data_IF_333846757282
#
_entry.id   IF_333846757282
#
_cell.length_a   1.000
_cell.length_b   1.000
_cell.length_c   1.000
_cell.angle_alpha   90.00
_cell.angle_beta   90.00
_cell.angle_gamma   90.00
#
_symmetry.space_group_name_H-M   'P 1'
#
loop_
_entity.id
_entity.type
_entity.pdbx_description
1 polymer ?
#
# COMPACT_ATOMS: atom_id res chain seq x y z
N UNK A 1 6.58 5.94 -4.40
CA UNK A 1 6.48 4.35 -4.07
C UNK A 1 6.14 3.82 -4.99
N UNK A 2 6.14 2.65 -5.60
CA UNK A 2 6.02 1.62 -6.13
C UNK A 2 6.35 0.23 -5.89
N UNK A 3 5.76 -0.69 -6.50
CA UNK A 3 6.32 -2.01 -6.23
C UNK A 3 4.92 -3.00 -5.20
N UNK A 4 5.69 -3.97 -4.97
CA UNK A 4 4.96 -4.45 -3.15
C UNK A 4 6.65 -5.84 -2.96
N UNK A 5 6.69 -5.41 -1.27
CA UNK A 5 7.30 -6.60 -0.47
C UNK A 5 6.93 -8.08 -1.15
N UNK A 6 5.16 -8.06 -0.99
CA UNK A 6 4.93 -9.19 -0.80
C UNK A 6 4.81 -9.89 -1.88
N UNK A 7 4.79 -9.49 -2.87
CA UNK A 7 4.13 -10.61 -4.36
C UNK A 7 4.03 -10.00 -5.54
N UNK A 8 4.37 -10.52 -6.79
CA UNK A 8 4.41 -10.23 -8.00
C UNK A 8 2.73 -9.30 -8.22
N UNK A 9 1.63 -10.00 -7.94
CA UNK A 9 0.29 -9.87 -8.01
C UNK A 9 0.54 -7.86 -7.74
N UNK A 10 0.51 -8.07 -6.32
CA UNK A 10 0.59 -6.61 -5.63
C UNK A 10 1.33 -5.54 -6.44
N UNK A 11 2.42 -6.06 -7.05
CA UNK A 11 3.62 -5.12 -7.68
C UNK A 11 3.30 -4.63 -8.97
N UNK A 12 2.50 -5.35 -10.05
CA UNK A 12 1.92 -5.41 -11.12
C UNK A 12 0.74 -4.42 -10.98
N UNK A 13 0.17 -4.49 -10.08
CA UNK A 13 -1.69 -3.19 -9.66
C UNK A 13 -0.92 -2.30 -9.18
N UNK A 14 0.11 -2.32 -8.35
CA UNK A 14 0.99 -0.66 -8.28
C UNK A 14 1.82 0.05 -9.23
N UNK A 15 2.21 -0.72 -9.82
CA UNK A 15 2.71 -0.32 -11.23
C UNK A 15 1.90 0.02 -12.37
N UNK A 16 0.49 -0.57 -12.47
CA UNK A 16 -0.38 -0.14 -13.25
C UNK A 16 -1.02 1.40 -12.67
N UNK A 17 -1.35 1.32 -11.58
CA UNK A 17 -1.96 2.46 -10.70
C UNK A 17 -0.85 3.68 -10.66
N UNK A 18 0.68 3.16 -10.30
CA UNK A 18 1.56 4.53 -10.25
C UNK A 18 1.90 5.13 -11.58
N UNK A 19 1.90 4.14 -12.45
CA UNK A 19 2.05 4.41 -14.36
C UNK A 19 0.87 5.70 -14.52
N UNK A 20 -0.56 5.21 -14.25
CA UNK A 20 -1.68 6.51 -14.75
C UNK A 20 -1.11 7.37 -13.86
N UNK A 21 -1.43 7.30 -12.78
CA UNK A 21 -1.28 8.47 -12.05
C UNK A 21 0.14 9.37 -12.36
N UNK A 22 1.29 9.12 -12.83
CA UNK A 22 2.66 9.73 -13.61
C UNK A 22 1.59 10.22 -14.91
N UNK A 23 1.51 9.38 -15.13
CA UNK A 23 0.80 10.07 -16.96
C UNK A 23 -0.42 11.07 -16.73
N UNK A 24 -1.31 11.06 -15.48
CA UNK A 24 -2.11 11.82 -15.67
C UNK A 24 -1.72 13.24 -14.94
N UNK A 25 -0.63 13.17 -14.26
CA UNK A 25 -0.38 14.25 -13.53
C UNK A 25 0.49 15.20 -14.90
N UNK A 26 1.46 14.37 -15.22
CA UNK A 26 2.21 14.98 -16.77
C UNK A 26 3.08 15.65 -15.75
N UNK A 27 3.87 16.78 -16.52
CA UNK A 27 5.19 17.78 -15.87
C UNK A 27 4.36 18.45 -14.81
N UNK A 28 3.18 18.23 -14.04
CA UNK A 28 3.02 19.30 -13.24
C UNK A 28 3.76 18.96 -11.94
N UNK A 29 4.11 17.42 -12.14
CA UNK A 29 5.30 17.07 -10.67
C UNK A 29 5.86 16.53 -10.84
N UNK A 30 6.88 16.59 -10.69
CA UNK A 30 8.55 16.04 -10.76
C UNK A 30 9.00 14.11 -10.11
N UNK A 31 8.50 13.41 -10.72
CA UNK A 31 8.89 12.11 -9.74
C UNK A 31 10.33 11.38 -9.56
N UNK A 32 10.49 10.94 -8.53
CA UNK A 32 11.50 10.34 -8.01
C UNK A 32 10.96 8.95 -7.77
N UNK A 33 11.05 7.61 -9.10
CA UNK A 33 10.26 6.53 -8.25
C UNK A 33 11.42 6.00 -7.89
N UNK A 34 10.41 4.78 -6.66
CA UNK A 34 11.14 3.91 -5.86
C UNK A 34 10.21 3.12 -6.10
N UNK A 35 10.86 1.89 -6.40
CA UNK A 35 10.46 0.66 -6.98
C UNK A 35 10.73 -0.68 -5.76
N UNK A 36 9.89 -1.18 -5.17
CA UNK A 36 9.71 -1.43 -3.91
C UNK A 36 9.53 -3.23 -4.11
N UNK A 37 10.37 -4.17 -3.77
CA UNK A 37 10.32 -5.51 -4.18
C UNK A 37 10.65 -6.36 -2.38
N UNK A 38 10.54 -7.62 -2.43
CA UNK A 38 10.75 -8.57 -1.32
C UNK A 38 11.91 -8.16 -0.35
N UNK A 39 13.19 -7.92 -1.09
CA UNK A 39 14.41 -8.44 -0.77
C UNK A 39 15.13 -7.12 -0.70
N UNK A 40 14.41 -5.61 -1.07
CA UNK A 40 15.12 -4.61 -1.70
C UNK A 40 14.35 -3.29 -2.43
N UNK A 41 15.26 -2.65 -2.64
CA UNK A 41 14.18 -1.27 -3.40
C UNK A 41 15.21 -0.96 -4.52
N UNK A 42 14.65 -0.23 -5.80
CA UNK A 42 14.89 0.02 -6.85
C UNK A 42 14.89 1.49 -7.16
N UNK A 43 15.55 2.30 -7.93
CA UNK A 43 15.48 3.91 -8.17
C UNK A 43 15.16 3.89 -9.68
N UNK A 44 14.38 3.40 -10.41
CA UNK A 44 13.99 3.83 -11.63
C UNK A 44 14.16 4.82 -12.59
N UNK A 45 14.55 5.17 -13.50
CA UNK A 45 14.07 6.77 -14.17
C UNK A 45 13.07 6.49 -15.17
N UNK A 46 12.22 5.50 -15.38
CA UNK A 46 10.67 5.11 -15.46
C UNK A 46 10.07 4.08 -14.84
N UNK A 47 8.60 4.14 -14.99
CA UNK A 47 7.67 2.93 -14.43
C UNK A 47 7.74 1.79 -15.82
N UNK A 48 8.72 1.35 -16.18
CA UNK A 48 8.88 0.36 -17.42
C UNK A 48 9.23 -0.55 -16.86
N UNK A 49 8.86 -1.84 -17.26
CA UNK A 49 10.01 -3.07 -16.83
C UNK A 49 11.46 -3.33 -16.93
N UNK A 50 11.55 -3.08 -17.97
CA UNK A 50 12.85 -2.46 -18.75
C UNK A 50 13.81 -1.60 -17.63
N UNK A 51 13.33 -0.53 -17.64
CA UNK A 51 13.92 0.87 -16.81
C UNK A 51 13.78 -0.19 -14.93
N UNK A 52 13.13 -0.71 -14.68
CA UNK A 52 12.90 -1.11 -13.02
C UNK A 52 13.74 -2.29 -13.21
N UNK A 53 14.08 -3.13 -13.76
CA UNK A 53 15.03 -4.30 -14.11
C UNK A 53 16.57 -4.17 -14.37
N UNK A 54 16.70 -2.51 -14.76
CA UNK A 54 17.85 -2.24 -15.17
C UNK A 54 18.65 -1.04 -13.79
N UNK A 55 17.42 -0.74 -13.10
CA UNK A 55 17.72 0.32 -11.79
C UNK A 55 19.14 -1.06 -11.00
N UNK A 56 19.45 -0.54 -10.41
CA UNK A 56 20.11 -1.28 -9.22
C UNK A 56 19.19 -1.47 -7.64
N UNK A 57 19.67 -2.14 -7.51
CA UNK A 57 19.10 -3.37 -6.13
C UNK A 57 20.01 -2.46 -5.00
N UNK A 58 18.93 -2.16 -4.06
CA UNK A 58 19.52 -1.44 -2.96
C UNK A 58 18.71 -2.26 -1.90
N UNK A 59 19.87 -2.53 -0.63
CA UNK A 59 19.58 -3.05 0.74
C UNK A 59 17.86 -2.05 1.57
N UNK A 60 17.72 -2.31 2.16
CA UNK A 60 17.04 -1.68 2.54
C UNK A 60 16.96 -0.18 3.27
N UNK A 61 17.92 -0.64 4.20
CA UNK A 61 19.08 0.12 4.73
C UNK A 61 19.49 1.49 4.09
N UNK A 62 20.09 0.99 2.70
CA UNK A 62 20.92 1.61 1.79
C UNK A 62 19.81 2.41 0.83
N UNK A 63 18.17 1.64 0.54
CA UNK A 63 17.13 2.41 0.28
C UNK A 63 16.83 3.72 0.94
N UNK A 64 17.01 3.07 1.93
CA UNK A 64 15.94 4.69 3.11
C UNK A 64 17.28 5.77 3.09
N UNK A 65 18.92 5.46 3.24
CA UNK A 65 19.71 6.50 3.02
C UNK A 65 19.64 7.12 2.01
N UNK A 66 19.69 6.10 0.47
CA UNK A 66 19.71 7.63 -0.58
C UNK A 66 18.09 8.31 -0.81
N UNK A 67 17.18 7.64 -0.11
CA UNK A 67 15.88 8.73 0.19
C UNK A 67 15.81 9.79 0.69
N UNK A 68 16.76 9.88 1.79
CA UNK A 68 17.06 11.18 2.68
C UNK A 68 17.92 11.96 1.75
N UNK A 69 18.71 11.53 0.36
CA UNK A 69 19.60 12.71 0.02
C UNK A 69 19.18 13.39 -1.21
N UNK A 70 17.50 12.56 -1.90
CA UNK A 70 16.79 12.71 -3.26
C UNK A 70 16.06 14.16 -2.71
N UNK A 71 15.85 14.84 -1.33
CA UNK A 71 15.24 16.43 -1.47
C UNK A 71 13.78 16.23 -1.88
N UNK A 72 13.22 15.33 -1.63
CA UNK A 72 11.49 14.99 -2.11
C UNK A 72 10.68 15.46 -1.23
N UNK A 73 9.71 16.47 -1.38
CA UNK A 73 9.33 17.16 -0.72
C UNK A 73 7.60 16.33 -0.63
N UNK A 74 7.70 15.25 -0.65
CA UNK A 74 7.04 14.16 -0.40
C UNK A 74 6.86 12.70 -1.00
N UNK A 75 5.84 11.80 -0.25
CA UNK A 75 6.36 10.67 -0.63
C UNK A 75 4.40 10.46 -1.05
N UNK A 76 4.31 10.10 -2.27
CA UNK A 76 3.17 9.39 -2.94
C UNK A 76 3.19 7.54 -3.11
N UNK A 77 2.16 7.01 -1.51
CA UNK A 77 2.87 5.43 -2.00
C UNK A 77 1.64 4.78 -2.41
N UNK A 78 2.12 3.93 -3.53
CA UNK A 78 1.19 3.42 -4.78
C UNK A 78 1.13 1.97 -4.50
N UNK A 79 1.57 1.42 -3.04
CA UNK A 79 1.37 0.53 -2.81
C UNK A 79 0.07 -0.36 -2.27
N UNK A 80 -0.33 -1.60 -3.05
CA UNK A 80 -1.80 -1.99 -2.13
C UNK A 80 -1.41 -3.22 -1.65
N UNK A 81 -0.61 -3.44 -1.16
CA UNK A 81 -0.36 -5.14 -0.15
C UNK A 81 -0.54 -4.72 1.56
N UNK A 82 -0.71 -5.35 2.68
CA UNK A 82 -1.21 -5.61 3.53
C UNK A 82 -0.12 -3.92 4.43
N UNK A 83 1.15 -4.88 4.00
CA UNK A 83 2.79 -4.53 4.47
C UNK A 83 3.26 -2.77 3.52
N UNK A 84 2.31 -2.75 2.74
CA UNK A 84 2.81 -1.25 1.98
C UNK A 84 1.79 -0.07 2.20
N UNK A 85 0.68 -0.97 2.69
CA UNK A 85 -0.31 -0.11 3.62
C UNK A 85 -0.44 1.12 4.76
N UNK A 86 0.45 -0.56 5.27
CA UNK A 86 0.79 0.11 6.60
C UNK A 86 2.45 -0.03 7.14
N UNK A 87 2.96 -0.77 7.05
CA UNK A 87 4.66 -0.44 7.50
C UNK A 87 5.18 0.57 7.00
N UNK A 88 5.40 0.17 5.51
CA UNK A 88 5.98 1.32 4.76
C UNK A 88 5.20 2.36 4.91
N UNK A 89 4.09 2.50 5.04
CA UNK A 89 3.85 4.18 5.32
C UNK A 89 3.93 5.01 6.33
N UNK A 90 4.41 3.92 7.41
CA UNK A 90 4.58 4.68 8.62
C UNK A 90 5.91 4.82 8.42
N UNK A 91 6.94 4.18 8.12
CA UNK A 91 7.91 4.57 7.53
C UNK A 91 8.12 6.25 7.25
N UNK A 92 7.11 6.58 6.00
CA UNK A 92 7.06 7.89 6.31
C UNK A 92 7.60 8.83 7.06
N UNK A 93 6.17 8.57 8.21
CA UNK A 93 5.94 9.26 9.37
C UNK A 93 7.69 9.21 10.28
N UNK A 94 8.05 8.21 10.22
CA UNK A 94 9.17 7.95 10.90
C UNK A 94 10.75 8.90 9.98
N UNK A 95 10.85 8.83 8.98
CA UNK A 95 11.81 9.72 8.10
C UNK A 95 11.13 11.22 8.20
N UNK A 96 10.17 11.77 8.94
CA UNK A 96 9.37 12.79 9.04
C UNK A 96 9.30 13.49 7.13
N UNK A 97 8.85 12.49 6.59
CA UNK A 97 8.25 12.98 5.09
C UNK A 97 7.20 12.67 5.51
N UNK A 98 5.95 13.84 4.69
CA UNK A 98 4.89 13.81 4.56
C UNK A 98 4.59 13.30 3.18
N UNK A 99 3.50 12.73 3.12
CA UNK A 99 2.43 11.44 2.32
C UNK A 99 1.25 11.53 2.17
N UNK A 100 0.95 11.53 0.90
CA UNK A 100 -0.26 11.43 0.38
C UNK A 100 -1.67 10.60 1.42
N UNK A 101 -2.75 10.42 1.61
CA UNK A 101 -3.20 9.33 1.98
C UNK A 101 -3.51 9.74 3.01
N UNK A 102 -4.18 8.25 3.88
CA UNK A 102 -4.47 7.93 5.02
C UNK A 102 -3.37 7.11 6.20
N UNK A 103 -3.40 7.75 7.61
CA UNK A 103 -2.41 7.06 8.32
C UNK A 103 -2.14 5.64 8.30
N UNK A 104 -0.96 4.96 8.60
CA UNK A 104 -1.08 3.44 8.51
C UNK A 104 -1.92 2.72 9.75
N UNK A 105 -2.19 3.31 10.55
CA UNK A 105 -3.51 2.77 11.71
C UNK A 105 -4.76 2.45 10.95
N UNK A 106 -4.77 3.72 10.49
CA UNK A 106 -6.39 3.66 9.82
C UNK A 106 -6.15 2.75 8.66
N UNK A 107 -4.77 2.40 7.56
CA UNK A 107 -4.90 1.75 6.87
C UNK A 107 -5.30 0.16 7.46
N UNK A 108 -4.44 -0.51 8.43
CA UNK A 108 -4.75 -1.10 9.64
C UNK A 108 -5.75 -2.10 9.78
N UNK A 109 -7.01 -0.50 10.30
CA UNK A 109 -8.05 -1.36 10.81
C UNK A 109 -9.05 -1.28 9.93
N UNK A 110 -8.90 -0.22 8.46
CA UNK A 110 -9.14 -0.49 7.42
C UNK A 110 -9.18 -1.61 6.51
N UNK A 111 -8.04 -2.32 6.56
CA UNK A 111 -7.42 -3.74 5.61
C UNK A 111 -8.58 -4.95 7.04
N UNK A 112 -8.77 -4.65 8.09
CA UNK A 112 -9.60 -5.83 9.15
C UNK A 112 -10.97 -5.52 8.69
N UNK A 113 -11.86 -6.33 8.22
CA UNK A 113 -12.96 -5.94 7.50
C UNK A 113 -14.07 -6.19 8.69
N UNK A 114 -13.94 -6.66 9.63
CA UNK A 114 -14.62 -7.47 11.05
C UNK A 114 -14.26 -6.14 12.14
N UNK A 115 -13.29 -5.40 12.04
CA UNK A 115 -12.56 -4.03 12.96
C UNK A 115 -13.21 -2.93 12.17
N UNK A 116 -13.47 -2.26 11.38
CA UNK A 116 -13.52 -1.53 10.50
C UNK A 116 -14.82 -1.43 10.63
N UNK A 117 -16.03 -2.49 10.18
CA UNK A 117 -16.98 -2.86 10.32
C UNK A 117 -17.48 -2.32 11.79
N UNK A 118 -17.09 -2.87 13.02
CA UNK A 118 -16.91 -2.60 14.16
C UNK A 118 -17.03 -1.23 14.48
N UNK A 119 -15.84 -0.71 14.33
CA UNK A 119 -15.76 1.18 14.62
C UNK A 119 -16.83 2.06 13.95
N UNK A 120 -17.08 1.44 12.48
CA UNK A 120 -18.06 2.35 11.91
C UNK A 120 -19.55 2.11 12.35
N UNK A 121 -19.83 1.31 12.79
CA UNK A 121 -21.31 0.54 13.52
C UNK A 121 -21.07 1.38 14.92
N UNK A 122 -20.70 1.38 15.85
CA UNK A 122 -20.34 1.97 16.93
C UNK A 122 -20.58 3.84 16.76
N UNK A 123 -19.89 4.00 15.69
CA UNK A 123 -20.26 5.26 15.31
C UNK A 123 -21.90 5.78 14.82
N UNK A 124 -22.52 5.15 15.02
CA UNK A 124 -24.22 4.89 13.87
C UNK A 124 -24.12 4.56 12.84
N UNK A 125 -23.00 4.34 11.98
CA UNK A 125 -23.15 3.89 10.34
C UNK A 125 -23.77 2.63 10.57
N UNK A 126 -24.99 2.73 9.38
CA UNK A 126 -25.42 1.40 9.41
C UNK A 126 -24.87 0.45 8.77
N UNK A 127 -24.65 -0.66 9.05
CA UNK A 127 -23.68 -1.64 8.75
C UNK A 127 -24.44 -2.95 8.40
N UNK A 128 -23.90 -4.16 7.14
CA UNK A 128 -24.49 -5.34 7.21
C UNK A 128 -24.76 -6.00 8.57
N UNK A 129 -25.05 -7.25 9.19
CA UNK A 129 -25.10 -7.93 9.69
C UNK A 129 -24.23 -9.08 9.42
N UNK A 130 -23.18 -9.44 10.36
CA UNK A 130 -22.01 -10.16 9.74
C UNK A 130 -21.22 -10.89 10.78
N UNK A 131 -20.50 -12.02 10.60
CA UNK A 131 -20.19 -13.13 11.56
C UNK A 131 -18.78 -13.61 11.20
N UNK A 132 -18.06 -13.45 12.10
CA UNK A 132 -16.52 -13.46 11.90
C UNK A 132 -16.05 -15.15 11.98
N UNK A 133 -15.81 -15.79 11.24
CA UNK A 133 -15.73 -17.17 10.82
C UNK A 133 -14.05 -17.82 11.41
N UNK A 134 -13.56 -18.17 12.67
CA UNK A 134 -11.68 -18.13 12.57
C UNK A 134 -11.77 -19.52 12.69
N UNK A 135 -12.87 -20.80 13.42
CA UNK A 135 -12.48 -21.69 12.95
C UNK A 135 -13.67 -22.90 12.37
N UNK A 136 -13.46 -23.92 12.00
CA UNK A 136 -14.20 -24.77 11.14
C UNK A 136 -15.98 -24.94 11.73
N UNK A 137 -16.58 -23.93 12.41
CA UNK A 137 -17.64 -23.87 12.70
C UNK A 137 -18.71 -23.44 11.69
N UNK A 138 -19.80 -24.06 11.76
CA UNK A 138 -21.00 -23.50 10.64
C UNK A 138 -21.42 -22.22 10.94
N UNK A 139 -21.70 -21.28 10.06
CA UNK A 139 -22.51 -20.21 9.74
C UNK A 139 -23.78 -20.36 10.86
N UNK A 140 -24.01 -19.13 11.04
CA UNK A 140 -25.60 -19.01 12.16
C UNK A 140 -26.24 -18.18 11.41
N UNK A 141 -25.69 -17.07 10.00
CA UNK A 141 -26.55 -16.46 9.28
C UNK A 141 -27.31 -17.61 8.02
N UNK A 142 -28.04 -17.35 7.92
CA UNK A 142 -29.18 -17.91 6.77
C UNK A 142 -28.80 -17.38 5.44
N UNK A 143 -28.61 -18.36 4.18
CA UNK A 143 -28.67 -17.74 3.06
C UNK A 143 -29.81 -16.58 2.35
N UNK A 144 -29.52 -15.80 1.59
CA UNK A 144 -28.10 -15.64 0.83
C UNK A 144 -27.23 -14.55 1.57
N UNK A 145 -26.05 -15.06 1.63
CA UNK A 145 -25.12 -14.58 2.14
C UNK A 145 -23.51 -14.68 1.12
N UNK A 146 -22.76 -13.42 1.55
CA UNK A 146 -21.27 -12.88 1.17
C UNK A 146 -20.89 -13.28 1.92
N UNK A 147 -19.49 -14.31 1.49
CA UNK A 147 -18.86 -15.13 2.61
C UNK A 147 -16.96 -14.56 1.52
N UNK A 148 -16.30 -13.43 2.50
CA UNK A 148 -15.06 -12.95 1.99
C UNK A 148 -14.13 -13.30 2.79
N UNK A 149 -12.72 -13.44 2.86
CA UNK A 149 -11.48 -12.94 3.41
C UNK A 149 -11.66 -11.94 4.64
N UNK A 150 -10.87 -12.29 5.67
CA UNK A 150 -11.44 -11.26 6.83
C UNK A 150 -10.55 -9.75 6.41
#
# INVERSE_FOLDING_TARGET
>A
MVGSPTNAFFADLSLLYAADCARALGDRVDFCYAWLEPTGWRFPTALTRAAIAAAPLHSPVAAIAHIATLGVEGVLPQLFCEAGMTAYRALWSVLHLPYLGNPPATMAIAARKDWARALVQAAGVAVPKAEVLTERRSPRMAPPAVVKPA
#
